data_IF_250907515918
#
_entry.id   IF_250907515918
#
_cell.length_a   1.000
_cell.length_b   1.000
_cell.length_c   1.000
_cell.angle_alpha   90.00
_cell.angle_beta   90.00
_cell.angle_gamma   90.00
#
_symmetry.space_group_name_H-M   'P 1'
#
loop_
_entity.id
_entity.type
_entity.pdbx_description
1 polymer ?
#
# COMPACT_ATOMS: atom_id res chain seq x y z
N UNK A 1 2.09 -13.26 -17.00
CA UNK A 1 0.47 -12.84 -16.58
C UNK A 1 0.18 -11.38 -15.64
N UNK A 2 0.20 -10.64 -16.60
CA UNK A 2 -0.50 -9.92 -15.94
C UNK A 2 -1.30 -9.77 -14.92
N UNK A 3 -1.07 -8.80 -13.32
CA UNK A 3 -2.56 -8.79 -12.76
C UNK A 3 -3.80 -7.69 -13.54
N UNK A 4 -5.20 -8.02 -12.56
CA UNK A 4 -6.18 -7.26 -13.31
C UNK A 4 -5.89 -5.26 -13.34
N UNK A 5 -5.04 -4.74 -12.43
CA UNK A 5 -4.69 -4.27 -12.28
C UNK A 5 -3.23 -3.47 -13.07
N UNK A 6 -2.56 -3.88 -14.24
CA UNK A 6 -1.14 -3.57 -14.67
C UNK A 6 -0.02 -3.94 -13.91
N UNK A 7 -0.30 -4.12 -12.75
CA UNK A 7 0.78 -4.83 -11.78
C UNK A 7 0.95 -6.28 -12.41
N UNK A 8 2.12 -6.87 -11.86
CA UNK A 8 2.30 -8.14 -12.19
C UNK A 8 1.70 -8.95 -10.85
N UNK A 9 1.36 -8.15 -9.45
CA UNK A 9 0.92 -8.63 -8.76
C UNK A 9 -0.78 -8.82 -8.67
N UNK A 10 -1.58 -10.06 -8.74
CA UNK A 10 -2.76 -10.30 -9.03
C UNK A 10 -3.31 -10.83 -7.02
N UNK A 11 -4.21 -9.86 -7.20
CA UNK A 11 -4.62 -9.90 -5.57
C UNK A 11 -5.93 -11.31 -5.65
N UNK A 12 -5.74 -12.31 -4.80
CA UNK A 12 -6.36 -13.22 -4.24
C UNK A 12 -7.80 -13.01 -4.12
N UNK A 13 -8.74 -13.54 -4.49
CA UNK A 13 -10.26 -13.72 -4.30
C UNK A 13 -10.45 -13.33 -2.63
N UNK A 14 -11.69 -12.96 -1.99
CA UNK A 14 -11.75 -12.78 -0.60
C UNK A 14 -11.82 -13.77 0.24
N UNK A 15 -13.06 -15.17 -0.64
CA UNK A 15 -13.43 -16.63 0.02
C UNK A 15 -11.63 -17.33 0.23
N UNK A 16 -10.91 -17.07 -0.53
CA UNK A 16 -9.37 -17.66 -0.70
C UNK A 16 -8.62 -17.16 0.53
N UNK A 17 -8.56 -15.84 1.05
CA UNK A 17 -8.30 -14.82 2.00
C UNK A 17 -8.49 -15.16 3.09
N UNK A 18 -6.96 -15.80 4.19
CA UNK A 18 -7.65 -16.42 5.19
C UNK A 18 -7.00 -15.90 6.52
N UNK A 19 -6.41 -14.47 6.25
CA UNK A 19 -5.12 -14.09 6.73
C UNK A 19 -5.96 -13.22 7.57
N UNK A 20 -5.89 -13.16 8.96
CA UNK A 20 -6.49 -12.05 9.62
C UNK A 20 -5.46 -10.12 9.01
N UNK A 21 -6.42 -9.09 9.17
CA UNK A 21 -5.89 -7.92 8.77
C UNK A 21 -5.35 -7.15 10.04
N UNK A 22 -4.23 -7.14 10.01
CA UNK A 22 -3.34 -6.10 11.01
C UNK A 22 -3.73 -4.86 11.12
N UNK A 23 -4.23 -3.97 11.99
CA UNK A 23 -4.45 -2.46 12.11
C UNK A 23 -3.25 -1.74 13.01
N UNK A 24 -2.59 -0.79 12.03
CA UNK A 24 -1.45 0.43 13.24
C UNK A 24 -2.01 1.47 13.10
N UNK A 25 -1.92 2.71 13.95
CA UNK A 25 -1.59 3.91 13.99
C UNK A 25 -0.03 3.99 13.59
N UNK A 26 -0.06 4.75 12.27
CA UNK A 26 1.36 4.80 11.50
C UNK A 26 1.41 6.46 12.18
N UNK A 27 2.66 6.44 12.65
CA UNK A 27 3.63 7.74 13.41
C UNK A 27 3.38 8.99 12.22
N UNK A 28 2.74 9.54 11.32
CA UNK A 28 2.62 10.45 10.58
C UNK A 28 3.64 11.58 10.23
N UNK A 29 3.92 12.37 11.97
CA UNK A 29 4.24 13.33 12.45
C UNK A 29 5.90 13.11 12.30
N UNK A 30 6.31 12.26 12.50
CA UNK A 30 8.18 11.32 12.16
C UNK A 30 8.25 11.80 10.87
N UNK A 31 6.93 10.98 9.87
CA UNK A 31 7.60 10.99 8.57
C UNK A 31 6.27 10.83 7.36
N UNK A 32 6.29 11.26 6.61
CA UNK A 32 5.05 11.44 5.60
C UNK A 32 5.03 10.16 5.01
N UNK A 33 3.45 9.88 4.32
CA UNK A 33 3.56 8.55 4.21
C UNK A 33 4.25 8.31 2.91
N UNK A 34 3.96 9.64 1.97
CA UNK A 34 4.97 9.72 0.89
C UNK A 34 6.56 9.66 0.91
N UNK A 35 7.13 10.19 1.80
CA UNK A 35 8.54 9.51 2.36
C UNK A 35 8.68 8.80 3.20
N UNK A 36 7.81 8.45 3.33
CA UNK A 36 8.15 6.39 3.84
C UNK A 36 7.96 5.54 2.37
N UNK A 37 7.32 5.83 1.41
CA UNK A 37 7.33 5.36 -0.06
C UNK A 37 8.07 5.49 -0.18
N UNK A 38 9.03 6.37 -0.64
CA UNK A 38 10.18 6.85 -0.69
C UNK A 38 11.26 6.14 -0.27
N UNK A 39 11.76 5.94 0.70
CA UNK A 39 12.69 5.07 1.11
C UNK A 39 12.24 3.44 1.06
N UNK A 40 11.02 2.89 0.76
CA UNK A 40 11.06 1.65 0.39
C UNK A 40 11.84 1.50 -0.96
N UNK A 41 11.94 0.47 -1.29
CA UNK A 41 13.03 -0.69 -2.62
C UNK A 41 12.73 -2.06 -2.87
N UNK A 42 12.80 -2.28 -4.13
CA UNK A 42 12.15 -3.26 -4.58
C UNK A 42 12.86 -4.95 -3.83
N UNK A 43 14.38 -3.88 -3.65
CA UNK A 43 15.38 -5.58 -3.20
C UNK A 43 15.65 -5.76 -2.28
N UNK A 44 15.53 -4.49 -1.39
CA UNK A 44 15.30 -4.94 0.38
C UNK A 44 13.91 -5.11 0.93
N UNK A 45 13.12 -4.11 0.42
CA UNK A 45 11.82 -4.16 0.99
C UNK A 45 10.60 -5.47 0.10
N UNK A 46 10.91 -5.24 -1.10
CA UNK A 46 9.79 -5.91 -1.54
C UNK A 46 8.71 -5.40 -2.14
N UNK A 47 9.02 -3.68 -2.59
CA UNK A 47 8.00 -2.89 -3.11
C UNK A 47 8.17 -2.85 -4.27
N UNK A 48 6.71 -3.03 -4.54
CA UNK A 48 6.56 -3.23 -6.17
C UNK A 48 5.88 -2.13 -6.73
N UNK A 49 4.77 -1.19 -5.85
CA UNK A 49 4.11 0.04 -6.36
C UNK A 49 2.87 0.30 -5.61
N UNK A 50 2.40 1.73 -5.56
CA UNK A 50 1.57 2.34 -4.98
C UNK A 50 0.31 2.42 -5.40
N UNK A 51 -0.93 1.97 -5.02
CA UNK A 51 -2.45 2.21 -5.33
C UNK A 51 -2.97 3.18 -4.85
N UNK A 52 -4.41 3.17 -5.60
CA UNK A 52 -5.07 4.56 -4.59
C UNK A 52 -6.66 3.59 -4.81
N UNK A 53 -7.18 3.57 -3.54
CA UNK A 53 -8.75 3.32 -3.73
C UNK A 53 -9.55 4.03 -2.97
N UNK A 54 -10.99 3.96 -2.46
CA UNK A 54 -11.89 4.29 -1.41
C UNK A 54 -11.59 3.76 -0.12
N UNK A 55 -11.92 4.66 0.86
CA UNK A 55 -11.59 4.45 2.35
C UNK A 55 -13.07 3.64 2.29
N UNK A 56 -12.67 1.80 3.18
CA UNK A 56 -13.57 0.81 2.89
C UNK A 56 -15.05 1.46 4.53
N UNK A 57 -13.96 2.42 5.41
CA UNK A 57 -14.88 2.55 6.90
C UNK A 57 -16.01 3.69 6.27
N UNK A 58 -15.80 4.79 5.77
CA UNK A 58 -17.08 5.56 5.26
C UNK A 58 -18.44 4.84 4.03
N UNK A 59 -18.36 3.96 3.76
CA UNK A 59 -19.06 3.27 3.56
C UNK A 59 -19.86 2.36 4.97
N UNK A 60 -19.33 1.64 5.34
CA UNK A 60 -19.71 1.05 6.43
C UNK A 60 -20.85 1.94 7.95
N UNK A 61 -20.41 3.37 7.45
CA UNK A 61 -21.33 4.12 8.45
C UNK A 61 -21.34 3.41 9.93
N UNK A 62 -20.19 2.51 10.26
CA UNK A 62 -20.00 2.65 11.64
C UNK A 62 -19.78 3.65 12.57
N UNK A 63 -20.24 4.22 13.30
CA UNK A 63 -19.34 4.97 14.85
C UNK A 63 -18.13 4.28 15.12
N UNK A 64 -16.88 5.07 15.09
CA UNK A 64 -16.03 4.96 15.66
C UNK A 64 -16.42 4.77 17.22
N UNK A 65 -16.30 4.08 18.52
CA UNK A 65 -16.55 3.49 19.56
C UNK A 65 -15.81 4.67 19.76
N UNK A 66 -16.20 5.13 21.02
CA UNK A 66 -15.34 5.90 22.07
C UNK A 66 -14.35 5.37 22.52
N UNK A 67 -12.43 5.88 22.38
CA UNK A 67 -11.43 5.23 22.59
C UNK A 67 -10.61 4.56 21.81
N UNK A 68 -11.82 4.50 20.10
CA UNK A 68 -10.88 3.41 19.31
C UNK A 68 -10.91 4.46 18.00
N UNK A 69 -10.43 5.91 18.84
CA UNK A 69 -10.08 7.05 17.77
C UNK A 69 -8.38 7.16 17.26
N UNK A 70 -8.25 7.22 16.39
CA UNK A 70 -6.49 7.52 16.11
C UNK A 70 -6.16 8.53 16.30
N UNK A 71 -5.21 8.81 17.20
CA UNK A 71 -4.95 9.65 17.90
C UNK A 71 -4.01 10.93 16.73
N UNK A 72 -4.07 11.89 17.32
CA UNK A 72 -3.44 13.39 16.75
C UNK A 72 -1.89 12.70 16.10
N UNK A 73 -2.06 13.43 14.93
CA UNK A 73 -0.78 13.54 14.36
C UNK A 73 -0.64 11.48 13.49
N UNK A 74 -1.43 10.76 13.97
CA UNK A 74 -1.40 9.53 13.27
C UNK A 74 -2.26 9.19 12.53
N UNK A 75 -1.74 8.18 11.61
CA UNK A 75 -3.02 7.79 10.43
C UNK A 75 -3.28 6.32 10.67
N UNK A 76 -4.23 5.37 10.38
CA UNK A 76 -4.22 4.16 10.29
C UNK A 76 -3.88 3.67 9.21
N UNK A 77 -3.80 2.37 9.41
CA UNK A 77 -2.65 1.61 8.36
C UNK A 77 -3.60 0.48 8.68
N UNK A 78 -3.31 -0.53 7.60
CA UNK A 78 -4.29 -1.58 7.54
C UNK A 78 -3.17 -2.65 6.56
N UNK A 79 -2.74 -3.65 7.22
CA UNK A 79 -1.63 -4.91 6.80
C UNK A 79 -2.21 -5.99 6.49
N UNK A 80 -2.29 -5.95 5.00
CA UNK A 80 -3.41 -7.93 4.33
C UNK A 80 -1.89 -8.75 3.79
N UNK A 81 -1.17 -9.42 4.91
CA UNK A 81 -0.40 -10.50 4.64
C UNK A 81 -0.82 -11.50 3.87
N UNK A 82 0.04 -11.72 2.69
CA UNK A 82 -0.21 -12.99 1.57
C UNK A 82 -1.70 -12.50 0.91
N UNK A 83 -2.02 -11.21 0.20
CA UNK A 83 -3.03 -10.57 -0.21
C UNK A 83 -2.87 -11.20 -1.94
N UNK A 84 -1.80 -11.17 -2.30
CA UNK A 84 -1.29 -11.39 -3.82
C UNK A 84 -0.81 -12.84 -3.54
N UNK A 85 -1.25 -13.45 -4.83
CA UNK A 85 -0.74 -14.55 -5.52
C UNK A 85 0.90 -14.63 -5.31
N UNK A 86 1.27 -16.08 -4.84
CA UNK A 86 2.54 -16.21 -4.80
C UNK A 86 3.07 -15.16 -3.35
N UNK A 87 1.95 -14.91 -2.38
CA UNK A 87 2.76 -14.60 -0.96
C UNK A 87 3.23 -13.01 -1.18
N UNK A 88 2.53 -12.17 -1.82
CA UNK A 88 2.61 -10.56 -1.57
C UNK A 88 1.83 -10.54 -1.13
N UNK A 89 2.29 -9.14 -0.20
CA UNK A 89 1.13 -8.61 1.02
C UNK A 89 1.34 -7.00 0.36
N UNK A 90 -0.23 -6.25 1.24
CA UNK A 90 -0.52 -5.08 1.08
C UNK A 90 -0.23 -4.34 2.49
N UNK A 91 0.29 -3.03 2.45
CA UNK A 91 -0.08 -1.72 3.19
C UNK A 91 -0.86 -1.00 2.77
N UNK A 92 -2.19 -0.79 3.40
CA UNK A 92 -2.99 0.44 2.95
C UNK A 92 -3.33 1.53 4.26
N UNK A 93 -2.50 2.99 3.68
CA UNK A 93 -2.99 3.77 4.63
C UNK A 93 -3.95 5.18 4.39
N UNK A 94 -4.82 5.16 5.56
CA UNK A 94 -6.22 6.39 5.39
C UNK A 94 -5.49 7.60 5.27
N UNK A 95 -5.64 7.94 4.51
CA UNK A 95 -4.70 9.46 3.98
C UNK A 95 -5.56 10.49 3.61
N UNK A 96 -6.64 10.54 4.46
CA UNK A 96 -7.86 11.38 4.39
C UNK A 96 -8.91 11.55 3.05
N UNK A 97 -9.58 12.20 2.89
CA UNK A 97 -10.28 12.53 1.93
C UNK A 97 -11.20 11.53 1.36
N UNK A 98 -11.63 10.33 1.99
CA UNK A 98 -12.15 8.99 1.59
C UNK A 98 -10.92 8.13 0.51
N UNK A 99 -9.59 8.63 0.69
CA UNK A 99 -8.48 7.81 -0.30
C UNK A 99 -8.07 7.02 0.64
N UNK A 100 -7.98 5.84 0.20
CA UNK A 100 -6.12 4.84 0.79
C UNK A 100 -5.65 4.67 0.23
N UNK A 101 -4.17 5.01 0.53
CA UNK A 101 -2.96 5.05 -0.20
C UNK A 101 -2.25 3.09 0.00
N UNK A 102 -2.30 2.29 -0.86
CA UNK A 102 -1.62 0.99 -0.80
C UNK A 102 -0.64 0.81 -1.83
N UNK A 103 0.19 0.82 -0.46
CA UNK A 103 1.80 0.21 -0.59
C UNK A 103 1.70 -1.44 -1.13
N UNK A 104 2.17 -1.75 -2.16
CA UNK A 104 2.22 -3.21 -2.31
C UNK A 104 3.51 -3.91 -2.84
N UNK A 105 3.65 -5.36 -2.10
CA UNK A 105 4.99 -6.22 -1.85
C UNK A 105 4.94 -7.30 -2.87
N UNK A 106 5.81 -7.68 -3.28
CA UNK A 106 6.02 -9.06 -3.91
C UNK A 106 6.44 -9.84 -2.71
N UNK A 107 6.63 -9.79 -1.65
CA UNK A 107 6.51 -10.83 -0.35
C UNK A 107 5.82 -10.00 0.50
N UNK A 108 5.95 -10.96 1.88
CA UNK A 108 5.41 -10.41 3.25
C UNK A 108 6.26 -9.11 3.85
N UNK A 109 5.29 -8.34 4.15
CA UNK A 109 6.42 -7.01 4.88
C UNK A 109 7.26 -7.83 6.18
N UNK A 110 8.59 -7.75 5.89
CA UNK A 110 9.61 -8.10 7.25
C UNK A 110 9.51 -7.20 8.60
N UNK A 111 9.47 -7.71 9.61
CA UNK A 111 9.84 -6.88 11.07
C UNK A 111 10.66 -6.16 10.76
N UNK A 112 11.43 -5.64 9.80
CA UNK A 112 12.35 -4.86 9.53
C UNK A 112 11.98 -3.40 9.10
N UNK A 113 10.39 -3.46 8.43
CA UNK A 113 10.48 -2.18 7.96
C UNK A 113 8.88 -1.69 9.05
N UNK A 114 8.47 -2.58 9.79
CA UNK A 114 7.56 -2.16 11.32
C UNK A 114 8.69 -1.76 12.18
N UNK A 115 9.84 -1.72 12.48
CA UNK A 115 10.76 -2.16 13.46
C UNK A 115 12.34 -0.97 13.25
N UNK A 116 12.49 -0.84 11.87
CA UNK A 116 13.99 -0.32 11.73
C UNK A 116 14.40 0.04 10.61
N UNK A 117 13.02 1.57 10.26
CA UNK A 117 13.23 2.29 9.37
C UNK A 117 13.61 3.78 10.16
N UNK A 118 15.06 3.95 10.27
CA UNK A 118 15.66 4.31 11.39
C UNK A 118 15.45 6.01 10.45
N UNK A 119 14.55 6.33 11.01
CA UNK A 119 14.66 8.26 11.43
C UNK A 119 15.00 8.85 11.85
N UNK A 120 16.31 8.67 11.29
CA UNK A 120 17.21 10.00 12.32
C UNK A 120 17.28 9.77 13.61
N UNK A 121 17.29 8.93 14.08
CA UNK A 121 18.52 8.78 15.59
C UNK A 121 18.36 10.39 16.26
N UNK A 122 17.59 11.06 16.43
CA UNK A 122 17.39 12.59 16.84
C UNK A 122 16.34 12.50 18.24
N UNK A 123 15.97 11.43 18.92
CA UNK A 123 15.58 11.27 20.10
C UNK A 123 16.67 10.13 21.30
N UNK A 124 16.86 10.59 22.11
CA UNK A 124 18.20 9.74 23.34
C UNK A 124 17.06 9.35 24.19
N UNK A 125 15.65 8.57 23.95
CA UNK A 125 14.89 8.12 24.92
C UNK A 125 14.66 6.54 23.83
N UNK A 126 14.98 6.28 23.07
CA UNK A 126 14.90 4.66 22.46
C UNK A 126 14.12 4.67 21.04
N UNK A 127 14.02 3.35 20.54
CA UNK A 127 13.69 3.35 19.06
C UNK A 127 12.44 3.95 19.01
N UNK A 128 12.20 4.58 17.65
CA UNK A 128 11.06 5.24 17.66
C UNK A 128 10.12 4.11 17.06
N UNK A 129 9.06 3.46 16.83
CA UNK A 129 8.01 2.75 16.28
C UNK A 129 7.22 3.44 15.38
N UNK A 130 7.52 3.12 14.36
CA UNK A 130 6.80 4.09 13.29
C UNK A 130 4.89 3.29 13.25
N UNK A 131 4.75 1.94 13.07
CA UNK A 131 3.88 1.30 13.62
C UNK A 131 3.48 0.94 14.78
N UNK A 132 2.71 1.63 14.96
CA UNK A 132 2.03 0.73 16.31
C UNK A 132 0.99 0.15 16.31
N UNK A 133 0.76 -1.27 16.52
CA UNK A 133 0.15 -2.74 16.42
C UNK A 133 -1.34 -1.81 17.25
N UNK A 134 -2.56 -2.46 16.65
CA UNK A 134 -3.68 -2.03 17.84
C UNK A 134 -4.57 -2.84 17.34
N UNK A 135 -4.88 -3.70 16.72
CA UNK A 135 -5.36 -4.87 16.78
C UNK A 135 -5.19 -5.75 15.47
N UNK A 136 -5.97 -7.16 15.64
CA UNK A 136 -5.55 -7.85 14.53
C UNK A 136 -7.31 -8.37 13.97
N UNK A 137 -7.68 -7.72 13.33
CA UNK A 137 -8.91 -8.07 12.59
C UNK A 137 -9.13 -9.59 12.04
N UNK A 138 -9.99 -10.74 12.90
CA UNK A 138 -10.34 -11.60 12.45
C UNK A 138 -11.30 -11.63 11.08
N UNK A 139 -11.29 -12.60 10.25
CA UNK A 139 -12.13 -12.66 9.24
C UNK A 139 -13.40 -12.84 9.45
N UNK A 140 -13.52 -13.49 10.59
CA UNK A 140 -14.96 -13.90 11.94
C UNK A 140 -15.59 -14.97 10.90
N UNK A 141 -15.08 -15.90 10.40
CA UNK A 141 -15.35 -17.04 9.78
C UNK A 141 -14.51 -18.16 9.40
N UNK A 142 -14.72 -19.56 9.52
CA UNK A 142 -13.89 -20.53 9.35
C UNK A 142 -14.02 -20.52 7.88
N UNK A 143 -12.83 -20.97 7.46
CA UNK A 143 -12.39 -21.28 5.88
C UNK A 143 -12.78 -20.13 5.22
N UNK A 144 -13.47 -20.94 3.79
CA UNK A 144 -13.84 -20.22 2.49
C UNK A 144 -15.16 -19.35 2.64
N UNK A 145 -15.83 -19.21 3.65
CA UNK A 145 -17.69 -19.16 3.72
C UNK A 145 -17.03 -17.46 3.58
N UNK A 146 -18.18 -16.52 3.04
CA UNK A 146 -18.08 -15.58 2.73
C UNK A 146 -19.43 -14.47 3.57
N UNK A 147 -20.20 -15.58 3.46
CA UNK A 147 -21.45 -14.95 4.88
C UNK A 147 -21.50 -14.81 5.61
N UNK A 148 -21.27 -14.04 6.57
CA UNK A 148 -21.28 -13.86 8.16
C UNK A 148 -19.74 -13.57 8.46
N UNK A 149 -19.11 -13.18 7.52
CA UNK A 149 -17.21 -12.44 7.11
C UNK A 149 -17.76 -10.96 7.93
N UNK A 150 -16.60 -10.85 8.82
CA UNK A 150 -16.22 -9.47 9.28
C UNK A 150 -16.13 -8.25 8.47
N UNK A 151 -17.10 -7.24 8.42
CA UNK A 151 -17.42 -6.03 7.28
C UNK A 151 -16.19 -5.46 6.95
N UNK A 152 -15.46 -4.94 8.16
CA UNK A 152 -14.49 -4.06 8.08
C UNK A 152 -13.55 -4.88 7.49
N UNK A 153 -12.97 -6.45 7.88
CA UNK A 153 -11.97 -7.35 7.12
C UNK A 153 -12.36 -7.19 5.46
N UNK A 154 -13.34 -7.46 5.17
CA UNK A 154 -14.22 -7.06 3.70
C UNK A 154 -14.04 -6.22 3.50
N UNK A 155 -13.84 -5.09 4.01
CA UNK A 155 -14.11 -3.68 3.54
C UNK A 155 -12.78 -3.29 2.82
N UNK A 156 -11.90 -3.89 3.82
CA UNK A 156 -10.13 -3.23 3.94
C UNK A 156 -9.64 -4.52 2.35
N UNK A 157 -10.40 -5.86 2.12
CA UNK A 157 -9.95 -6.23 1.02
C UNK A 157 -10.68 -6.33 0.03
N UNK A 158 -11.69 -5.70 -0.36
CA UNK A 158 -12.77 -4.84 -1.33
C UNK A 158 -11.94 -3.96 -2.16
N UNK A 159 -11.40 -2.63 -0.79
CA UNK A 159 -10.81 -1.81 -1.28
C UNK A 159 -9.90 -1.79 -2.30
N UNK A 160 -8.88 -2.77 -1.36
CA UNK A 160 -7.70 -3.10 -2.31
C UNK A 160 -7.59 -3.80 -3.51
N UNK A 161 -8.83 -4.52 -3.81
CA UNK A 161 -9.19 -4.86 -4.77
C UNK A 161 -9.97 -3.89 -6.15
N UNK A 162 -10.26 -3.19 -5.38
CA UNK A 162 -11.06 -1.83 -6.54
C UNK A 162 -9.82 -0.95 -6.37
N UNK A 163 -8.61 -0.52 -5.84
CA UNK A 163 -7.32 -0.17 -5.93
C UNK A 163 -6.70 -0.37 -7.59
N UNK A 164 -6.09 0.97 -7.65
CA UNK A 164 -5.76 0.94 -9.16
C UNK A 164 -4.93 2.00 -8.81
N UNK A 165 -4.09 2.63 -10.46
CA UNK A 165 -2.67 3.71 -10.48
C UNK A 165 -3.60 4.70 -9.83
N UNK A 166 -2.54 5.92 -9.77
CA UNK A 166 -2.99 7.29 -9.83
C UNK A 166 -3.39 7.74 -11.43
N UNK A 167 -4.12 8.26 -11.68
CA UNK A 167 -4.06 8.76 -13.23
C UNK A 167 -3.30 10.29 -13.01
N UNK A 168 -2.22 10.37 -13.66
CA UNK A 168 -1.25 11.44 -14.31
C UNK A 168 -1.79 11.76 -15.06
N UNK A 169 -2.60 12.87 -15.27
CA UNK A 169 -2.67 13.78 -16.52
C UNK A 169 -1.22 13.96 -17.12
N UNK A 170 -0.84 13.44 -18.28
CA UNK A 170 0.63 13.79 -19.15
C UNK A 170 0.53 14.70 -19.88
N UNK A 171 0.57 15.77 -19.53
CA UNK A 171 0.72 17.15 -20.76
C UNK A 171 1.45 16.36 -22.04
N UNK A 172 1.68 16.18 -22.65
CA UNK A 172 1.82 16.05 -23.94
C UNK A 172 2.99 17.38 -24.43
N UNK A 173 4.28 17.67 -23.90
CA UNK A 173 4.68 19.34 -24.41
C UNK A 173 5.55 18.63 -25.66
N UNK A 174 5.40 19.50 -26.60
CA UNK A 174 6.38 19.27 -27.39
C UNK A 174 7.72 19.50 -27.62
N UNK A 175 8.35 19.49 -26.14
CA UNK A 175 9.83 20.07 -25.46
C UNK A 175 10.57 18.76 -25.84
N UNK A 176 9.64 17.84 -25.19
CA UNK A 176 10.86 16.43 -25.55
C UNK A 176 9.79 15.57 -26.61
N UNK A 177 8.79 16.09 -27.30
CA UNK A 177 8.93 14.92 -29.00
C UNK A 177 9.86 15.50 -29.76
N UNK A 178 10.97 14.37 -30.37
CA UNK A 178 12.01 14.33 -31.43
C UNK A 178 13.44 14.25 -30.79
N UNK A 179 13.65 14.55 -29.46
CA UNK A 179 14.87 14.46 -28.96
C UNK A 179 14.98 13.01 -29.19
N UNK A 180 14.23 12.22 -28.97
CA UNK A 180 14.68 10.56 -28.80
C UNK A 180 14.50 10.26 -29.97
N UNK A 181 14.09 10.93 -31.56
CA UNK A 181 13.84 10.24 -32.46
C UNK A 181 15.31 11.36 -33.11
N UNK A 182 15.61 12.07 -32.55
CA UNK A 182 17.29 12.57 -33.00
C UNK A 182 18.12 11.75 -32.81
N UNK A 183 18.17 11.44 -31.55
CA UNK A 183 19.43 10.19 -30.87
C UNK A 183 19.13 9.19 -31.41
N UNK A 184 18.12 8.59 -32.06
CA UNK A 184 17.85 7.32 -32.46
C UNK A 184 18.15 7.20 -33.49
N UNK A 185 18.07 8.65 -34.48
CA UNK A 185 18.61 8.57 -36.03
C UNK A 185 20.20 9.06 -35.99
N UNK A 186 20.53 9.29 -34.99
CA UNK A 186 22.51 10.04 -34.68
C UNK A 186 22.84 8.21 -34.91
N UNK A 187 22.35 7.88 -33.92
CA UNK A 187 23.02 6.09 -33.14
C UNK A 187 22.86 5.36 -34.59
N UNK A 188 21.65 5.33 -35.31
CA UNK A 188 21.66 4.37 -36.94
C UNK A 188 22.42 4.97 -37.96
N UNK A 189 23.01 6.43 -37.55
CA UNK A 189 24.17 6.88 -38.78
C UNK A 189 25.01 6.36 -38.23
N UNK A 190 25.73 6.04 -37.39
CA UNK A 190 27.03 5.88 -36.51
C UNK A 190 27.32 4.64 -36.37
N UNK A 191 26.34 3.69 -36.73
CA UNK A 191 26.25 2.49 -36.74
C UNK A 191 26.28 1.76 -38.47
N UNK A 192 26.33 2.76 -39.53
CA UNK A 192 26.54 2.56 -40.63
C UNK A 192 27.71 3.05 -41.36
N UNK A 193 28.33 3.77 -40.29
CA UNK A 193 30.03 4.64 -40.74
C UNK A 193 30.83 3.48 -40.30
#
# INVERSE_FOLDING_TARGET
VMGPNGMKLKQIQFRSYIHDVAIYHFQAWFISVRDFCLMLNRHEHGYVDTLLSYDPMLRLAVPIPEGDEVPEGCIEAAYLPNVFQHGGAALGFRVGNNVVEWVCFDRPIDDLIFKRLDINNRDPNGPQVLFHHVANLPKGNSGRMVKGANLEHKGWHDSLWKADHRRVRVDLTWRTFGTELRQKHQLQRLEQE
#
